data_IF_971183959990
#
_entry.id   IF_971183959990
#
_cell.length_a   1.000
_cell.length_b   1.000
_cell.length_c   1.000
_cell.angle_alpha   90.00
_cell.angle_beta   90.00
_cell.angle_gamma   90.00
#
_symmetry.space_group_name_H-M   'P 1'
#
loop_
_entity.id
_entity.type
_entity.pdbx_description
1 polymer ?
#
# COMPACT_ATOMS: atom_id res chain seq x y z
N UNK A 1 -16.75 0.40 -20.11
CA UNK A 1 -17.34 0.65 -18.69
C UNK A 1 -16.27 1.56 -18.24
N UNK A 2 -16.62 2.29 -17.70
CA UNK A 2 -15.79 3.55 -17.41
C UNK A 2 -14.79 2.86 -15.84
N UNK A 3 -13.88 2.60 -15.84
CA UNK A 3 -13.08 1.43 -14.62
C UNK A 3 -12.75 2.54 -13.77
N UNK A 4 -12.75 3.98 -14.04
CA UNK A 4 -12.30 4.91 -12.90
C UNK A 4 -13.50 5.24 -11.72
N UNK A 5 -14.75 4.71 -12.10
CA UNK A 5 -15.64 4.76 -10.76
C UNK A 5 -15.61 3.78 -9.81
N UNK A 6 -14.54 2.79 -10.23
CA UNK A 6 -14.14 1.78 -8.76
C UNK A 6 -13.28 1.81 -8.51
N UNK A 7 -12.29 2.58 -8.69
CA UNK A 7 -10.78 2.75 -7.75
C UNK A 7 -10.40 3.99 -6.88
N UNK A 8 -9.30 3.67 -6.13
CA UNK A 8 -9.52 5.10 -5.22
C UNK A 8 -7.93 4.94 -4.94
N UNK A 9 -7.27 6.06 -4.47
CA UNK A 9 -5.54 6.00 -4.54
C UNK A 9 -5.34 6.03 -3.32
N UNK A 10 -3.93 5.39 -2.77
CA UNK A 10 -3.28 5.47 -1.70
C UNK A 10 -1.90 5.72 -1.80
N UNK A 11 -1.70 6.52 -0.93
CA UNK A 11 -0.28 7.75 -0.94
C UNK A 11 0.93 7.33 0.18
N UNK A 12 1.64 7.31 0.26
CA UNK A 12 2.84 7.40 1.48
C UNK A 12 3.67 8.20 1.10
N UNK A 13 3.69 9.33 2.51
CA UNK A 13 4.97 10.32 2.53
C UNK A 13 6.22 9.93 2.21
N UNK A 14 6.26 9.02 3.53
CA UNK A 14 8.05 8.10 3.52
C UNK A 14 7.28 7.19 4.24
N UNK A 15 7.85 5.72 3.85
CA UNK A 15 7.54 4.23 4.40
C UNK A 15 8.68 3.84 5.80
N UNK A 16 9.78 5.24 5.95
CA UNK A 16 10.50 4.79 6.57
C UNK A 16 9.97 5.81 8.15
N UNK A 17 9.04 6.84 8.02
CA UNK A 17 8.72 7.13 9.06
C UNK A 17 7.81 5.89 9.53
N UNK A 18 8.10 4.84 11.15
CA UNK A 18 7.88 3.79 11.71
C UNK A 18 7.63 3.72 12.80
N UNK A 19 7.20 3.19 13.77
CA UNK A 19 7.49 2.83 15.05
C UNK A 19 7.91 1.77 15.02
N UNK A 20 7.54 0.79 14.21
CA UNK A 20 8.37 -0.28 14.02
C UNK A 20 9.65 -0.36 14.12
N UNK A 21 10.44 -1.40 15.29
CA UNK A 21 11.81 -1.52 15.50
C UNK A 21 12.56 -2.10 13.81
N UNK A 22 12.14 -2.54 13.19
CA UNK A 22 12.63 -3.60 11.69
C UNK A 22 12.68 -2.41 10.94
N UNK A 23 11.39 -1.19 10.99
CA UNK A 23 12.01 0.30 10.03
C UNK A 23 12.69 0.78 10.29
N UNK A 24 12.37 1.45 11.52
CA UNK A 24 13.80 2.48 12.17
C UNK A 24 15.04 1.79 11.90
N UNK A 25 15.53 0.79 11.87
CA UNK A 25 17.40 0.40 11.95
C UNK A 25 17.59 0.00 10.85
N UNK A 26 16.57 0.40 9.18
CA UNK A 26 16.76 0.10 7.87
C UNK A 26 17.76 1.63 7.40
N UNK A 27 18.86 1.07 6.89
CA UNK A 27 19.49 1.99 5.75
C UNK A 27 18.27 2.66 4.72
N UNK A 28 17.89 3.77 4.51
CA UNK A 28 17.37 4.87 3.91
C UNK A 28 17.49 3.80 2.45
N UNK A 29 16.55 3.82 1.56
CA UNK A 29 16.67 3.41 -0.09
C UNK A 29 16.78 1.28 0.33
N UNK A 30 16.90 0.84 1.06
CA UNK A 30 16.63 -0.63 1.14
C UNK A 30 15.27 -1.28 0.98
N UNK A 31 14.21 -0.45 0.96
CA UNK A 31 12.92 -0.69 0.53
C UNK A 31 12.83 -0.16 -0.67
N UNK A 32 12.19 -1.28 -1.80
CA UNK A 32 12.53 -0.94 -2.61
C UNK A 32 10.66 -0.88 -3.73
N UNK A 33 10.10 -1.33 -3.26
CA UNK A 33 8.66 -1.86 -3.07
C UNK A 33 7.71 -2.07 -2.09
N UNK A 34 6.54 -1.72 -2.74
CA UNK A 34 5.31 -1.87 -1.93
C UNK A 34 4.69 -2.58 -2.45
N UNK A 35 4.58 -4.41 -2.14
CA UNK A 35 3.13 -5.13 -2.27
C UNK A 35 1.86 -4.54 -1.91
N UNK A 36 1.39 -4.82 -2.59
CA UNK A 36 -0.94 -4.71 -2.45
C UNK A 36 -0.90 -6.15 -2.20
N UNK A 37 -1.78 -6.39 -1.33
CA UNK A 37 -2.50 -7.69 -0.46
C UNK A 37 -4.22 -7.41 -0.69
N UNK A 38 -5.04 -8.22 -1.25
CA UNK A 38 -6.43 -8.02 -1.05
C UNK A 38 -6.68 -9.40 0.30
N UNK A 39 -7.30 -8.78 0.97
CA UNK A 39 -8.65 -9.90 1.74
C UNK A 39 -9.51 -10.80 0.94
N UNK A 40 -9.42 -11.97 0.66
CA UNK A 40 -10.42 -12.95 0.19
C UNK A 40 -10.89 -13.80 1.93
N UNK A 41 -11.85 -13.37 1.50
CA UNK A 41 -13.33 -14.11 2.57
C UNK A 41 -13.38 -15.32 1.49
N UNK A 42 -12.53 -16.64 2.40
CA UNK A 42 -13.82 -18.05 1.75
C UNK A 42 -14.43 -18.31 2.68
N UNK A 43 -16.08 -18.15 1.68
CA UNK A 43 -17.09 -18.56 2.73
C UNK A 43 -18.02 -17.77 3.74
N UNK A 44 -19.21 -18.27 4.37
CA UNK A 44 -19.21 -17.76 5.24
C UNK A 44 -19.06 -17.99 6.84
N UNK A 45 -17.41 -18.66 6.78
CA UNK A 45 -16.69 -19.22 7.77
C UNK A 45 -15.48 -18.88 8.23
N UNK A 46 -15.25 -17.62 8.00
CA UNK A 46 -14.47 -16.50 8.57
C UNK A 46 -12.56 -16.60 8.26
N UNK A 47 -12.38 -17.32 7.55
CA UNK A 47 -11.43 -17.64 6.95
C UNK A 47 -10.78 -16.73 5.80
N UNK A 48 -9.56 -15.73 5.79
CA UNK A 48 -9.50 -14.33 5.46
C UNK A 48 -8.19 -15.42 4.69
N UNK A 49 -8.00 -15.33 3.18
CA UNK A 49 -6.72 -15.65 2.81
C UNK A 49 -6.06 -14.50 2.03
N UNK A 50 -4.97 -14.52 1.26
CA UNK A 50 -4.62 -13.42 1.17
C UNK A 50 -3.90 -13.61 -0.67
N UNK A 51 -4.74 -12.64 -1.64
CA UNK A 51 -4.09 -12.68 -2.89
C UNK A 51 -3.29 -11.47 -3.21
N UNK A 52 -1.73 -11.25 -3.71
CA UNK A 52 -1.39 -10.66 -4.62
C UNK A 52 -2.16 -9.54 -5.24
N UNK A 53 -2.58 -8.83 -5.40
CA UNK A 53 -2.93 -7.84 -6.12
C UNK A 53 -1.94 -7.39 -7.22
N UNK A 54 -0.49 -6.65 -6.51
CA UNK A 54 0.72 -5.92 -6.95
C UNK A 54 1.42 -5.41 -6.56
N UNK A 55 2.72 -4.76 -7.33
CA UNK A 55 3.48 -4.34 -6.99
C UNK A 55 3.76 -2.45 -7.11
N UNK A 56 4.41 -1.46 -6.60
CA UNK A 56 4.68 -0.53 -7.23
C UNK A 56 6.19 0.12 -6.21
N UNK A 57 6.63 0.43 -7.05
CA UNK A 57 8.02 1.07 -6.24
C UNK A 57 7.94 2.22 -5.11
N UNK A 58 8.77 2.02 -4.58
CA UNK A 58 8.82 3.26 -3.65
C UNK A 58 10.09 4.22 -4.26
N UNK A 59 9.93 5.56 -4.16
CA UNK A 59 10.69 6.16 -4.21
C UNK A 59 11.98 6.14 -3.62
N UNK A 60 12.74 7.28 -3.91
CA UNK A 60 14.41 7.52 -3.33
C UNK A 60 13.98 8.27 -2.36
N UNK A 61 13.12 9.10 -2.00
CA UNK A 61 12.32 10.33 -0.82
C UNK A 61 11.41 8.89 0.27
N UNK A 62 11.32 7.34 -0.50
CA UNK A 62 10.35 6.88 0.69
C UNK A 62 9.13 7.18 0.11
N UNK A 63 8.48 7.47 -0.75
CA UNK A 63 7.40 7.62 -1.18
C UNK A 63 6.98 6.67 -2.03
N UNK A 64 5.37 6.58 -1.34
CA UNK A 64 4.55 5.48 -3.06
C UNK A 64 3.40 6.14 -3.04
N UNK A 65 2.72 5.66 -4.33
CA UNK A 65 1.84 6.18 -5.15
C UNK A 65 0.75 5.35 -5.60
N UNK A 66 -0.08 5.01 -5.35
CA UNK A 66 -0.98 3.41 -6.37
C UNK A 66 -2.09 3.75 -6.07
N UNK A 67 -2.91 3.17 -7.03
CA UNK A 67 -4.55 3.48 -7.57
C UNK A 67 -4.88 1.76 -7.56
N UNK A 68 -5.87 1.62 -6.65
CA UNK A 68 -6.24 0.34 -6.09
C UNK A 68 -7.99 0.51 -6.13
N UNK A 69 -7.93 -1.28 -6.37
CA UNK A 69 -9.42 -1.30 -6.87
C UNK A 69 -10.68 -1.05 -5.07
N UNK A 70 -11.91 0.05 -5.08
CA UNK A 70 -12.03 0.84 -3.76
C UNK A 70 -13.40 -0.43 -3.59
N UNK A 71 -13.52 0.01 -2.41
CA UNK A 71 -14.30 -1.21 -1.04
C UNK A 71 -13.54 -2.62 -1.30
N UNK A 72 -12.46 -2.72 -1.48
CA UNK A 72 -11.54 -3.97 -1.38
C UNK A 72 -10.85 -3.85 -0.33
N UNK A 73 -10.93 -4.91 0.76
CA UNK A 73 -10.41 -5.20 2.14
C UNK A 73 -8.37 -5.43 1.57
N UNK A 74 -7.82 -4.05 1.78
CA UNK A 74 -6.18 -4.05 1.64
C UNK A 74 -5.23 -4.36 2.49
N UNK A 75 -4.44 -4.67 2.75
CA UNK A 75 -3.12 -4.86 3.21
C UNK A 75 -1.92 -3.92 2.58
N UNK A 76 -0.62 -3.73 3.05
CA UNK A 76 0.84 -3.76 2.50
C UNK A 76 1.83 -4.26 2.96
N UNK A 77 2.28 -4.70 2.21
CA UNK A 77 3.98 -5.04 2.23
C UNK A 77 5.09 -4.35 2.19
N UNK A 78 5.97 -4.26 2.71
CA UNK A 78 7.20 -3.29 2.44
C UNK A 78 7.84 -4.40 1.76
N UNK A 79 8.86 -4.16 0.99
CA UNK A 79 9.88 -5.37 -0.20
C UNK A 79 11.34 -4.65 0.02
N UNK A 80 12.36 -5.63 -0.15
CA UNK A 80 13.20 -4.89 -0.47
C UNK A 80 14.12 -5.53 -1.42
N UNK A 81 14.81 -4.83 -2.25
CA UNK A 81 15.52 -5.23 -3.91
C UNK A 81 15.43 -6.98 -3.86
N UNK A 82 15.44 -7.59 -3.34
CA UNK A 82 15.03 -9.36 -3.52
C UNK A 82 13.94 -9.44 -3.59
N UNK A 83 12.84 -8.67 -3.59
CA UNK A 83 11.27 -9.03 -3.47
C UNK A 83 10.75 -9.85 -1.97
N UNK A 84 11.57 -9.56 -1.03
CA UNK A 84 11.77 -10.60 0.06
C UNK A 84 11.18 -9.20 1.72
N UNK A 85 9.92 -9.96 2.07
CA UNK A 85 9.18 -8.94 2.70
C UNK A 85 10.18 -8.58 4.00
N UNK A 86 9.67 -7.48 4.07
CA UNK A 86 10.98 -6.72 5.30
C UNK A 86 9.80 -6.43 6.37
N UNK A 87 8.79 -5.98 6.18
CA UNK A 87 7.16 -5.88 7.37
C UNK A 87 6.02 -5.32 6.56
N UNK A 88 5.01 -6.36 7.42
CA UNK A 88 3.78 -6.45 6.84
C UNK A 88 2.27 -5.55 7.37
N UNK A 89 1.49 -4.98 7.18
CA UNK A 89 0.90 -4.19 7.25
C UNK A 89 -0.38 -5.07 7.91
N UNK A 90 -0.66 -5.51 9.10
CA UNK A 90 -1.52 -6.56 9.48
C UNK A 90 -3.31 -6.64 9.81
N UNK A 91 -3.27 -4.92 9.53
CA UNK A 91 -4.66 -4.35 9.35
C UNK A 91 -4.98 -4.18 7.89
N UNK A 92 -6.34 -4.70 8.15
CA UNK A 92 -7.17 -4.08 6.62
C UNK A 92 -7.65 -2.43 6.61
N UNK A 93 -7.53 -2.12 5.40
CA UNK A 93 -7.47 -0.74 4.92
C UNK A 93 -8.11 -0.84 3.47
N UNK A 94 -9.11 -0.02 3.25
CA UNK A 94 -9.45 0.40 2.31
C UNK A 94 -10.30 1.88 1.49
N UNK A 95 -10.17 2.48 0.71
CA UNK A 95 -10.64 3.07 0.30
C UNK A 95 -12.12 3.20 -0.69
N UNK A 96 -13.22 4.25 -0.70
CA UNK A 96 -14.31 4.43 -1.15
C UNK A 96 -13.91 4.74 -2.73
N UNK A 97 -14.56 4.72 -3.34
CA UNK A 97 -13.94 5.39 -5.19
C UNK A 97 -13.97 6.69 -5.04
N UNK A 98 -12.59 7.31 -6.10
CA UNK A 98 -12.25 8.51 -6.02
C UNK A 98 -11.79 9.01 -4.57
N UNK A 99 -11.58 7.99 -3.23
CA UNK A 99 -10.76 8.82 -2.28
C UNK A 99 -9.84 8.69 -2.72
N UNK A 100 -9.13 9.89 -1.37
CA UNK A 100 -7.71 9.71 -2.24
C UNK A 100 -6.99 9.78 -0.91
N UNK A 101 -5.96 8.82 -0.05
CA UNK A 101 -5.89 7.92 1.33
C UNK A 101 -4.64 8.31 1.77
N UNK A 102 -3.86 9.12 2.44
CA UNK A 102 -2.68 9.66 3.00
C UNK A 102 -2.16 8.97 3.76
N UNK A 103 -1.09 8.20 4.18
CA UNK A 103 -0.35 7.64 5.11
C UNK A 103 1.27 8.56 5.01
N UNK A 104 1.27 8.82 6.60
CA UNK A 104 2.61 9.74 6.74
C UNK A 104 4.06 8.61 6.51
N UNK A 105 3.35 7.01 7.25
CA UNK A 105 4.36 6.21 6.94
C UNK A 105 3.80 4.90 6.79
N UNK A 106 4.53 3.80 7.51
CA UNK A 106 4.33 2.68 7.43
C UNK A 106 3.85 2.01 8.50
N UNK A 107 3.20 2.47 9.28
CA UNK A 107 3.30 2.54 11.22
C UNK A 107 3.54 3.22 11.79
N UNK A 108 3.25 4.79 11.37
CA UNK A 108 3.84 5.62 12.27
C UNK A 108 3.06 6.28 13.50
N UNK A 109 3.70 6.98 14.76
CA UNK A 109 3.11 7.77 15.40
C UNK A 109 1.45 7.87 15.27
N UNK A 110 0.44 8.07 15.80
CA UNK A 110 -0.80 8.41 15.18
C UNK A 110 -0.70 10.08 15.73
N UNK A 111 0.03 10.67 16.51
CA UNK A 111 0.31 11.93 16.91
C UNK A 111 1.24 12.60 15.96
N UNK A 112 1.88 11.95 15.31
CA UNK A 112 2.79 12.70 14.12
C UNK A 112 2.28 13.70 13.37
N UNK A 113 2.26 15.11 13.31
CA UNK A 113 2.22 16.00 12.24
C UNK A 113 2.97 15.13 10.80
N UNK A 114 2.19 15.36 9.68
CA UNK A 114 2.90 14.73 8.75
C UNK A 114 4.18 15.59 8.11
N UNK A 115 5.51 15.88 7.89
CA UNK A 115 6.59 16.41 7.54
C UNK A 115 6.14 17.57 6.23
N UNK A 116 6.58 18.46 6.46
CA UNK A 116 6.27 19.60 5.33
C UNK A 116 7.20 19.01 3.88
N UNK A 117 6.84 18.33 3.47
CA UNK A 117 7.16 17.63 2.10
C UNK A 117 6.38 17.06 1.42
N UNK A 118 6.81 17.61 -0.05
CA UNK A 118 6.16 17.17 -1.43
C UNK A 118 5.99 15.75 -1.75
N UNK A 119 5.74 14.48 -1.53
CA UNK A 119 6.32 13.02 -1.89
C UNK A 119 6.51 12.84 -3.56
N UNK A 120 7.77 12.52 -3.89
CA UNK A 120 8.19 12.30 -5.37
C UNK A 120 6.99 11.61 -6.02
N UNK A 121 6.51 10.45 -5.35
CA UNK A 121 5.98 9.57 -5.52
C UNK A 121 4.29 10.54 -6.45
N UNK A 122 3.60 11.36 -5.74
CA UNK A 122 2.84 12.09 -6.29
C UNK A 122 2.24 12.92 -6.79
N UNK A 123 3.71 13.23 -7.24
CA UNK A 123 3.96 14.12 -8.73
C UNK A 123 3.80 13.37 -9.79
N UNK A 124 3.97 12.21 -10.02
CA UNK A 124 3.61 11.00 -10.44
C UNK A 124 1.94 10.54 -10.75
N UNK A 125 1.79 9.71 -11.82
CA UNK A 125 0.22 9.23 -12.34
C UNK A 125 0.44 8.02 -11.17
N UNK A 126 -0.57 7.84 -10.76
CA UNK A 126 -0.50 6.62 -9.47
C UNK A 126 -0.46 4.96 -10.38
N UNK A 127 0.61 4.55 -9.72
CA UNK A 127 0.88 2.97 -10.42
C UNK A 127 -0.32 2.47 -10.15
N UNK A 128 -0.92 1.69 -11.11
CA UNK A 128 -2.01 0.80 -11.32
C UNK A 128 -1.99 -0.39 -10.53
N UNK A 129 -2.77 -1.05 -10.05
CA UNK A 129 -2.77 -1.96 -8.66
C UNK A 129 -3.97 -2.89 -9.13
N UNK A 130 -4.16 -3.81 -10.03
CA UNK A 130 -5.19 -4.59 -10.06
C UNK A 130 -5.06 -6.11 -10.31
N UNK A 131 -5.35 -7.02 -9.59
CA UNK A 131 -5.00 -8.22 -9.67
C UNK A 131 -5.84 -8.99 -11.37
N UNK A 132 -5.09 -9.69 -12.10
CA UNK A 132 -5.53 -10.42 -12.73
C UNK A 132 -7.48 -10.67 -12.68
N UNK A 133 -8.41 -10.88 -13.31
CA UNK A 133 -9.59 -11.13 -13.17
C UNK A 133 -10.18 -12.76 -12.10
N UNK A 134 -10.46 -12.79 -11.14
CA UNK A 134 -11.06 -13.35 -10.51
C UNK A 134 -11.74 -14.26 -11.60
N UNK A 135 -11.14 -15.84 -11.99
CA UNK A 135 -11.84 -16.97 -12.40
C UNK A 135 -12.99 -17.32 -11.79
N UNK A 136 -14.52 -17.05 -11.87
CA UNK A 136 -15.56 -17.29 -11.66
C UNK A 136 -15.49 -18.91 -12.00
N UNK A 137 -15.32 -19.69 -10.41
CA UNK A 137 -15.68 -21.12 -10.83
C UNK A 137 -17.47 -21.53 -10.36
#
# INVERSE_FOLDING_TARGET
MDHNRETGVFYCIDVYISDRPEVKQLARGSIKQVRVLEGVFLDREAAVTRRILGTAPVEADGSFHIRVPAKTPLAFQLLDKEGKVITTQLTWTWVMPRESRGCIGCHEDRELAPPNQLPRAVVKPAVQIEAAPRKNN
#
